data_IF_999538097502
#
_entry.id   IF_999538097502
#
_cell.length_a   1.000
_cell.length_b   1.000
_cell.length_c   1.000
_cell.angle_alpha   90.00
_cell.angle_beta   90.00
_cell.angle_gamma   90.00
#
_symmetry.space_group_name_H-M   'P 1'
#
loop_
_entity.id
_entity.type
_entity.pdbx_description
1 polymer ?
#
# COMPACT_ATOMS: atom_id res chain seq x y z
N UNK A 1 46.16 11.55 -15.55
CA UNK A 1 45.41 12.31 -16.86
C UNK A 1 43.86 13.16 -15.88
N UNK A 2 42.68 12.37 -15.69
CA UNK A 2 42.03 13.27 -15.17
C UNK A 2 42.15 14.55 -14.58
N UNK A 3 43.12 14.34 -13.50
CA UNK A 3 43.35 15.72 -12.61
C UNK A 3 44.07 16.37 -13.20
N UNK A 4 44.54 16.37 -14.68
CA UNK A 4 45.51 17.86 -15.29
C UNK A 4 44.13 18.53 -15.87
N UNK A 5 43.15 17.32 -16.73
CA UNK A 5 41.91 18.15 -17.25
C UNK A 5 41.00 18.79 -16.37
N UNK A 6 40.94 18.47 -15.16
CA UNK A 6 40.32 18.91 -14.42
C UNK A 6 40.72 20.23 -14.19
N UNK A 7 42.13 20.35 -13.95
CA UNK A 7 42.99 21.66 -13.77
C UNK A 7 43.21 23.05 -14.68
N UNK A 8 43.10 22.52 -16.06
CA UNK A 8 42.60 23.11 -17.14
C UNK A 8 41.27 23.41 -17.67
N UNK A 9 40.34 22.92 -17.09
CA UNK A 9 38.78 23.13 -17.18
C UNK A 9 39.11 24.34 -16.15
N UNK A 10 38.99 24.26 -15.09
CA UNK A 10 38.93 24.80 -14.13
C UNK A 10 39.80 26.31 -14.08
N UNK A 11 40.67 26.54 -15.40
CA UNK A 11 41.62 27.34 -15.16
C UNK A 11 40.79 28.28 -16.37
N UNK A 12 40.39 27.46 -17.35
CA UNK A 12 39.57 27.77 -18.74
C UNK A 12 38.11 28.57 -18.55
N UNK A 13 37.54 28.14 -17.28
CA UNK A 13 36.15 28.56 -16.80
C UNK A 13 36.45 29.92 -16.08
N UNK A 14 37.68 30.69 -15.75
CA UNK A 14 37.49 31.61 -14.82
C UNK A 14 37.67 31.26 -13.10
N UNK A 15 37.98 32.19 -12.84
CA UNK A 15 38.04 31.62 -10.96
C UNK A 15 36.84 32.27 -9.89
N UNK A 16 35.75 32.46 -11.33
CA UNK A 16 34.27 32.99 -10.47
C UNK A 16 33.23 32.04 -11.17
N UNK A 17 33.97 30.83 -12.25
CA UNK A 17 33.05 29.95 -12.09
C UNK A 17 33.35 28.83 -11.67
N UNK A 18 33.14 28.85 -9.95
CA UNK A 18 33.27 26.98 -9.46
C UNK A 18 32.31 26.46 -10.80
N UNK A 19 33.59 25.16 -11.10
CA UNK A 19 32.14 24.20 -11.59
C UNK A 19 31.70 23.52 -10.54
N UNK A 20 30.14 23.41 -10.68
CA UNK A 20 29.04 22.85 -10.10
C UNK A 20 29.82 21.48 -9.65
N UNK A 21 29.82 21.20 -8.35
CA UNK A 21 30.65 19.94 -8.31
C UNK A 21 30.16 18.99 -8.93
N UNK A 22 30.70 17.90 -9.08
CA UNK A 22 30.10 16.48 -10.24
C UNK A 22 28.80 15.61 -9.57
N UNK A 23 29.13 15.93 -8.22
CA UNK A 23 27.87 15.47 -7.27
C UNK A 23 26.79 16.32 -6.98
N UNK A 24 26.39 17.70 -7.66
CA UNK A 24 25.25 18.39 -7.75
C UNK A 24 24.71 17.95 -9.19
N UNK A 25 25.37 18.08 -10.38
CA UNK A 25 24.74 17.38 -11.50
C UNK A 25 23.90 15.42 -11.36
N UNK A 26 25.44 15.12 -10.77
CA UNK A 26 24.67 13.66 -10.49
C UNK A 26 22.96 13.81 -9.49
N UNK A 27 23.66 14.42 -8.65
CA UNK A 27 22.20 14.66 -7.83
C UNK A 27 20.77 14.94 -9.18
N UNK A 28 21.10 16.28 -9.56
CA UNK A 28 20.05 16.41 -10.16
C UNK A 28 19.69 16.12 -11.48
N UNK A 29 20.54 14.94 -12.01
CA UNK A 29 20.21 13.81 -12.68
C UNK A 29 19.21 13.09 -12.40
N UNK A 30 19.44 12.13 -10.88
CA UNK A 30 19.12 11.42 -10.12
C UNK A 30 17.57 12.01 -9.82
N UNK A 31 17.59 13.17 -9.11
CA UNK A 31 16.55 13.69 -9.05
C UNK A 31 15.24 13.66 -9.99
N UNK A 32 15.73 13.87 -11.23
CA UNK A 32 15.34 13.79 -12.57
C UNK A 32 14.47 12.71 -13.29
N UNK A 33 15.46 11.52 -12.51
CA UNK A 33 14.61 10.03 -12.92
C UNK A 33 14.03 9.76 -11.80
N UNK A 34 13.89 10.07 -10.89
CA UNK A 34 12.80 10.04 -10.07
C UNK A 34 11.78 10.07 -10.08
N UNK A 35 11.49 11.91 -10.35
CA UNK A 35 10.37 12.63 -10.81
C UNK A 35 9.99 12.04 -12.24
N UNK A 36 10.49 11.24 -13.23
CA UNK A 36 9.93 11.17 -14.16
C UNK A 36 9.59 9.28 -13.75
N UNK A 37 10.14 8.69 -13.15
CA UNK A 37 9.41 7.68 -12.65
C UNK A 37 8.10 7.62 -11.72
N UNK A 38 8.17 8.60 -10.77
CA UNK A 38 7.17 8.97 -10.01
C UNK A 38 5.51 9.23 -11.05
N UNK A 39 6.00 10.31 -12.28
CA UNK A 39 4.77 10.50 -12.99
C UNK A 39 4.65 9.37 -13.98
N UNK A 40 5.55 8.14 -14.29
CA UNK A 40 5.00 7.31 -15.03
C UNK A 40 4.55 6.36 -14.19
N UNK A 41 4.71 5.79 -12.67
CA UNK A 41 3.94 5.24 -11.74
C UNK A 41 2.61 5.50 -11.67
N UNK A 42 2.17 7.13 -11.37
CA UNK A 42 0.89 7.58 -10.92
C UNK A 42 0.19 7.67 -12.54
N UNK A 43 0.75 7.78 -13.77
CA UNK A 43 0.22 7.64 -15.38
C UNK A 43 -0.18 5.78 -15.16
N UNK A 44 0.70 4.87 -14.40
CA UNK A 44 0.25 3.74 -14.58
C UNK A 44 -0.90 3.05 -13.81
N UNK A 45 -1.09 3.93 -12.84
CA UNK A 45 -2.10 3.66 -11.57
C UNK A 45 -3.48 3.66 -11.87
N UNK A 46 -3.50 5.02 -13.11
CA UNK A 46 -4.76 5.51 -13.19
C UNK A 46 -5.09 4.43 -14.57
N UNK A 47 -4.54 3.52 -15.13
CA UNK A 47 -4.66 2.67 -16.02
C UNK A 47 -5.55 1.72 -15.61
N UNK A 48 -5.36 1.24 -14.47
CA UNK A 48 -6.28 0.34 -13.56
C UNK A 48 -7.53 0.64 -13.79
N UNK A 49 -8.48 -0.24 -14.15
CA UNK A 49 -9.69 -0.17 -13.72
C UNK A 49 -10.78 -0.77 -12.29
N UNK A 50 -9.98 -1.66 -11.59
CA UNK A 50 -10.26 -1.73 -10.31
C UNK A 50 -9.76 -0.81 -9.38
N UNK A 51 -10.15 -0.09 -8.35
CA UNK A 51 -9.53 0.40 -7.65
C UNK A 51 -8.42 -0.19 -6.30
N UNK A 52 -8.92 -1.42 -6.37
CA UNK A 52 -7.91 -2.23 -5.19
C UNK A 52 -6.24 -2.13 -5.98
N UNK A 53 -6.40 -2.98 -7.44
CA UNK A 53 -5.15 -2.82 -8.22
C UNK A 53 -4.38 -2.05 -7.94
N UNK A 54 -4.80 -0.29 -8.48
CA UNK A 54 -3.79 0.58 -8.33
C UNK A 54 -2.99 0.76 -6.75
N UNK A 55 -3.83 0.47 -5.75
CA UNK A 55 -2.74 0.66 -4.45
C UNK A 55 -2.05 -0.84 -4.03
N UNK A 56 -1.95 -1.61 -4.39
CA UNK A 56 -1.47 -2.81 -4.70
C UNK A 56 -0.16 -2.47 -5.19
N UNK A 57 0.05 -2.41 -6.58
CA UNK A 57 0.51 -1.46 -7.42
C UNK A 57 1.71 -0.55 -6.67
N UNK A 58 0.89 0.86 -6.06
CA UNK A 58 1.72 1.72 -5.68
C UNK A 58 2.61 1.15 -4.17
N UNK A 59 2.25 0.19 -3.40
CA UNK A 59 2.51 0.16 -2.42
C UNK A 59 3.83 -0.96 -2.24
N UNK A 60 3.29 -1.69 -3.36
CA UNK A 60 4.45 -2.96 -4.16
C UNK A 60 5.53 -1.76 -4.60
N UNK A 61 5.56 -0.81 -5.16
CA UNK A 61 6.67 -0.45 -5.88
C UNK A 61 7.81 1.10 -5.16
N UNK A 62 6.62 1.89 -4.31
CA UNK A 62 7.42 2.48 -3.79
C UNK A 62 7.67 1.86 -2.61
N UNK A 63 7.49 0.59 -1.99
CA UNK A 63 8.16 0.14 -0.87
C UNK A 63 9.12 -0.52 -1.31
N UNK A 64 9.46 -0.88 -2.90
CA UNK A 64 10.86 -1.63 -3.26
C UNK A 64 12.11 -0.32 -3.41
N UNK A 65 11.23 0.71 -3.64
CA UNK A 65 12.03 2.18 -4.09
C UNK A 65 12.88 2.53 -2.61
N UNK A 66 11.38 2.85 -1.92
CA UNK A 66 12.26 2.61 -0.81
C UNK A 66 13.24 1.89 0.08
N UNK A 67 13.12 0.18 0.22
CA UNK A 67 13.97 -0.35 0.52
C UNK A 67 15.10 -0.80 -0.22
N UNK A 68 15.19 -0.32 -1.40
CA UNK A 68 16.15 -0.13 -2.27
C UNK A 68 17.36 0.75 -2.27
N UNK A 69 16.49 2.02 -1.93
CA UNK A 69 17.19 2.66 -1.83
C UNK A 69 18.01 3.47 -0.20
N UNK A 70 17.35 2.48 0.63
CA UNK A 70 17.96 2.97 2.21
C UNK A 70 18.88 2.17 2.24
N UNK A 71 20.05 2.84 3.13
CA UNK A 71 21.40 2.93 3.59
C UNK A 71 22.33 2.54 2.49
N UNK A 72 21.53 3.49 1.46
CA UNK A 72 22.80 3.06 -0.05
C UNK A 72 23.51 4.46 -0.26
N UNK A 73 24.33 4.53 -1.00
CA UNK A 73 25.13 6.01 -1.39
C UNK A 73 23.83 7.10 -2.14
N UNK A 74 23.29 6.04 -2.82
CA UNK A 74 21.69 6.76 -3.84
C UNK A 74 21.02 7.13 -2.79
N UNK A 75 20.74 6.71 -1.88
CA UNK A 75 19.82 7.45 -0.53
C UNK A 75 20.33 8.33 0.43
N UNK A 76 21.68 8.61 -0.03
CA UNK A 76 22.43 9.42 0.95
C UNK A 76 22.33 10.50 0.18
N UNK A 77 22.51 10.59 -1.70
CA UNK A 77 22.38 11.47 -2.53
C UNK A 77 20.90 12.01 -2.64
N UNK A 78 20.07 11.04 -2.47
CA UNK A 78 18.63 11.53 -2.66
C UNK A 78 18.19 12.13 -1.19
N UNK A 79 18.52 11.49 -0.27
CA UNK A 79 18.46 11.87 1.33
C UNK A 79 17.13 11.04 1.94
N UNK A 80 17.68 11.33 3.08
CA UNK A 80 16.66 9.98 4.03
C UNK A 80 15.36 10.64 4.13
N UNK A 81 14.93 11.84 3.98
CA UNK A 81 13.80 12.32 4.40
C UNK A 81 13.41 12.07 3.05
N UNK A 82 13.51 12.90 1.99
CA UNK A 82 13.18 12.60 0.35
C UNK A 82 12.35 10.97 0.32
N UNK A 83 13.79 10.22 0.96
CA UNK A 83 13.29 8.43 0.99
C UNK A 83 11.90 8.53 1.93
N UNK A 84 11.94 9.00 3.02
CA UNK A 84 10.98 8.49 3.66
C UNK A 84 9.58 9.18 3.75
N UNK A 85 9.39 10.74 2.74
CA UNK A 85 8.45 11.06 2.78
C UNK A 85 7.64 10.74 1.31
N UNK A 86 8.39 11.10 0.18
CA UNK A 86 7.91 10.31 -1.39
C UNK A 86 7.85 8.91 -1.27
N UNK A 87 8.18 7.96 -0.76
CA UNK A 87 8.23 6.32 -0.90
C UNK A 87 7.81 5.65 0.13
N UNK A 88 7.93 5.89 1.24
CA UNK A 88 7.46 5.23 2.29
C UNK A 88 6.12 5.47 2.44
N UNK A 89 6.32 6.86 3.45
CA UNK A 89 4.78 7.42 3.30
C UNK A 89 3.62 7.16 2.31
N UNK A 90 4.09 7.36 1.08
CA UNK A 90 3.14 7.28 -0.13
C UNK A 90 2.92 5.57 -0.05
N UNK A 91 3.46 4.40 -0.01
CA UNK A 91 3.69 3.08 0.01
C UNK A 91 2.73 2.40 1.59
N UNK A 92 2.54 3.20 2.38
CA UNK A 92 2.00 2.76 3.71
C UNK A 92 0.97 3.37 3.52
N UNK A 93 0.30 4.69 2.67
CA UNK A 93 -0.30 5.39 2.32
C UNK A 93 -1.69 4.59 1.70
N UNK A 94 -0.65 3.74 0.65
CA UNK A 94 -1.16 3.06 -0.43
C UNK A 94 -1.75 1.40 0.59
N UNK A 95 -0.95 1.18 1.08
CA UNK A 95 -1.48 0.05 2.09
C UNK A 95 -2.30 0.28 2.75
N UNK A 96 -2.58 1.10 3.79
CA UNK A 96 -3.96 1.64 4.44
C UNK A 96 -5.18 1.61 3.83
N UNK A 97 -4.76 1.95 2.29
CA UNK A 97 -5.84 2.18 0.96
C UNK A 97 -6.63 0.98 0.81
N UNK A 98 -5.79 0.07 0.33
CA UNK A 98 -5.66 -1.61 0.24
C UNK A 98 -6.65 -2.16 0.83
N UNK A 99 -6.55 -2.17 2.57
CA UNK A 99 -7.21 -2.38 3.34
C UNK A 99 -8.17 -1.94 3.63
N UNK A 100 -8.40 -0.55 3.35
CA UNK A 100 -9.85 -0.13 3.52
C UNK A 100 -10.96 -0.25 2.21
N UNK A 101 -10.27 -0.65 1.26
CA UNK A 101 -11.34 -0.94 0.05
C UNK A 101 -11.71 -2.26 -0.21
N UNK A 102 -10.07 -3.09 -0.11
CA UNK A 102 -10.35 -4.59 0.71
C UNK A 102 -11.50 -5.50 1.13
N UNK A 103 -11.15 -4.78 2.51
CA UNK A 103 -11.54 -5.34 3.91
C UNK A 103 -12.62 -5.17 4.76
N UNK A 104 -12.84 -3.56 4.57
CA UNK A 104 -13.90 -2.61 5.88
C UNK A 104 -14.74 -2.81 4.71
N UNK A 105 -15.42 -2.70 4.04
CA UNK A 105 -16.96 -3.58 3.32
C UNK A 105 -17.01 -4.54 3.81
N UNK A 106 -16.02 -5.93 3.69
CA UNK A 106 -16.38 -7.02 4.33
C UNK A 106 -16.80 -7.22 5.74
N UNK A 107 -15.96 -6.43 7.08
CA UNK A 107 -15.92 -6.20 8.10
C UNK A 107 -17.16 -5.43 8.10
N UNK A 108 -17.69 -4.48 7.36
CA UNK A 108 -19.41 -3.94 7.89
C UNK A 108 -19.92 -5.27 7.71
N UNK A 109 -19.95 -5.76 7.04
CA UNK A 109 -21.20 -6.80 6.85
C UNK A 109 -21.50 -7.82 8.23
N UNK A 110 -20.68 -8.18 8.66
CA UNK A 110 -20.45 -8.26 10.17
C UNK A 110 -20.77 -7.76 11.52
N UNK A 111 -20.81 -6.23 11.15
CA UNK A 111 -20.99 -5.32 11.92
C UNK A 111 -22.38 -5.12 12.86
N UNK A 112 -22.51 -5.14 14.29
CA UNK A 112 -23.35 -5.17 15.19
C UNK A 112 -24.10 -4.27 15.00
N UNK A 113 -24.16 -3.28 14.89
CA UNK A 113 -25.29 -1.84 14.81
C UNK A 113 -26.37 -2.14 13.89
N UNK A 114 -26.30 -2.69 12.75
CA UNK A 114 -27.32 -3.49 11.95
C UNK A 114 -28.24 -4.23 12.49
N UNK A 115 -27.32 -5.41 12.66
CA UNK A 115 -27.79 -6.84 13.84
C UNK A 115 -28.47 -6.14 14.86
N UNK A 116 -28.31 -5.29 15.70
CA UNK A 116 -28.69 -5.26 17.10
C UNK A 116 -30.24 -4.65 17.09
N UNK A 117 -30.28 -3.52 15.71
CA UNK A 117 -31.71 -3.37 15.33
C UNK A 117 -32.44 -4.17 15.10
N UNK A 118 -32.30 -5.39 14.63
CA UNK A 118 -33.01 -6.93 13.95
C UNK A 118 -32.84 -7.32 15.42
N UNK A 119 -32.29 -7.49 16.17
CA UNK A 119 -32.40 -8.16 17.47
C UNK A 119 -33.67 -8.28 18.33
N UNK A 120 -34.03 -7.22 18.23
CA UNK A 120 -35.31 -7.13 19.27
C UNK A 120 -36.39 -7.99 19.12
N UNK A 121 -36.51 -8.67 17.97
CA UNK A 121 -37.45 -10.14 17.62
C UNK A 121 -36.95 -11.22 17.19
N UNK A 122 -36.89 -12.19 17.84
CA UNK A 122 -36.37 -13.38 17.36
C UNK A 122 -37.27 -13.78 16.27
N UNK A 123 -37.56 -13.21 14.98
CA UNK A 123 -38.32 -13.21 13.69
C UNK A 123 -37.12 -14.59 12.89
N UNK A 124 -37.80 -15.36 12.12
CA UNK A 124 -37.16 -15.94 10.97
C UNK A 124 -36.36 -14.75 10.10
N UNK A 125 -37.01 -13.69 9.96
CA UNK A 125 -36.42 -12.77 9.19
C UNK A 125 -35.41 -12.36 9.62
N UNK A 126 -35.03 -11.82 10.97
CA UNK A 126 -33.65 -11.55 11.67
C UNK A 126 -32.69 -13.01 10.95
N UNK A 127 -33.40 -14.10 10.94
CA UNK A 127 -32.43 -15.41 10.77
C UNK A 127 -31.85 -15.17 9.47
N UNK A 128 -33.04 -15.23 8.22
CA UNK A 128 -32.41 -15.28 6.92
C UNK A 128 -31.41 -13.86 6.58
N UNK A 129 -31.89 -12.52 7.23
CA UNK A 129 -30.89 -11.53 7.28
C UNK A 129 -28.98 -11.74 7.71
N UNK A 130 -29.01 -12.18 8.94
CA UNK A 130 -27.62 -12.55 9.42
C UNK A 130 -27.21 -13.76 8.63
N UNK A 131 -27.92 -14.48 8.13
CA UNK A 131 -27.44 -15.97 7.06
C UNK A 131 -27.03 -15.05 5.50
N UNK A 132 -27.64 -13.92 4.76
CA UNK A 132 -27.36 -13.43 3.39
C UNK A 132 -26.01 -12.48 4.23
N UNK A 133 -26.35 -11.87 5.21
CA UNK A 133 -24.65 -10.84 5.79
C UNK A 133 -23.86 -11.73 5.86
N UNK A 134 -23.87 -13.36 6.15
CA UNK A 134 -22.44 -14.21 6.39
C UNK A 134 -22.16 -14.94 4.92
N UNK A 135 -23.39 -15.50 4.28
CA UNK A 135 -22.85 -16.12 2.68
C UNK A 135 -22.00 -14.40 1.74
N UNK A 136 -22.66 -13.06 1.86
CA UNK A 136 -22.10 -11.96 1.24
C UNK A 136 -20.89 -11.91 1.72
N UNK A 137 -20.23 -12.26 3.07
CA UNK A 137 -18.72 -11.94 3.25
C UNK A 137 -18.15 -13.22 3.12
N UNK A 138 -18.85 -14.36 3.11
CA UNK A 138 -17.96 -15.73 2.63
C UNK A 138 -17.59 -15.37 0.70
N UNK A 139 -18.66 -14.67 0.23
CA UNK A 139 -18.83 -14.32 -1.04
C UNK A 139 -16.76 -13.56 -1.38
N UNK A 140 -17.16 -11.93 -1.08
CA UNK A 140 -16.46 -11.12 -0.45
C UNK A 140 -14.55 -11.20 -0.45
N UNK A 141 -14.70 -12.32 0.75
CA UNK A 141 -13.32 -13.00 1.12
C UNK A 141 -12.90 -14.15 0.20
N UNK A 142 -13.82 -14.75 -0.48
CA UNK A 142 -13.37 -15.61 -1.48
C UNK A 142 -12.77 -15.19 -2.54
N UNK A 143 -13.31 -14.04 -2.56
CA UNK A 143 -13.34 -12.88 -4.28
C UNK A 143 -11.92 -12.12 -4.16
N UNK A 144 -11.67 -11.81 -2.42
CA UNK A 144 -10.29 -10.97 -2.01
C UNK A 144 -9.26 -12.09 -2.19
N UNK A 145 -9.26 -13.22 -1.62
CA UNK A 145 -8.53 -14.42 -1.59
C UNK A 145 -8.13 -14.89 -3.26
N UNK A 146 -9.15 -15.20 -4.14
CA UNK A 146 -8.97 -15.16 -5.24
C UNK A 146 -8.01 -14.55 -6.21
N UNK A 147 -8.13 -13.38 -5.56
CA UNK A 147 -7.39 -12.17 -6.44
C UNK A 147 -5.73 -12.58 -6.37
N UNK A 148 -5.36 -12.71 -4.54
CA UNK A 148 -4.26 -13.29 -4.49
C UNK A 148 -3.68 -14.42 -4.72
N UNK A 149 -4.28 -15.72 -5.35
CA UNK A 149 -3.87 -17.00 -5.66
C UNK A 149 -4.15 -16.43 -7.26
N UNK A 150 -4.54 -15.57 -8.03
CA UNK A 150 -4.46 -15.63 -9.46
C UNK A 150 -3.22 -14.94 -9.64
N UNK A 151 -2.53 -13.89 -8.66
CA UNK A 151 -1.62 -13.34 -9.05
C UNK A 151 -1.30 -12.11 -9.26
N UNK A 152 -2.89 -11.51 -9.33
CA UNK A 152 -3.50 -10.00 -9.82
C UNK A 152 -2.96 -8.97 -8.53
N UNK A 153 -2.99 -9.80 -7.45
CA UNK A 153 -2.63 -8.74 -6.24
C UNK A 153 -1.50 -8.94 -5.35
N UNK A 154 -0.30 -9.97 -6.01
CA UNK A 154 0.96 -10.29 -5.68
C UNK A 154 1.31 -8.96 -5.02
N UNK A 155 1.55 -9.54 -3.54
CA UNK A 155 2.81 -8.82 -2.92
C UNK A 155 3.91 -9.33 -2.75
N UNK A 156 5.29 -9.04 -3.20
CA UNK A 156 6.70 -9.46 -3.51
C UNK A 156 7.39 -9.52 -2.38
N UNK A 157 7.86 -8.32 -1.84
CA UNK A 157 8.35 -8.43 -0.50
C UNK A 157 7.87 -8.83 0.62
N UNK A 158 8.79 -9.68 1.46
CA UNK A 158 8.24 -10.58 2.76
C UNK A 158 7.70 -10.02 3.87
N UNK A 159 8.87 -8.77 4.51
CA UNK A 159 8.25 -7.76 5.49
C UNK A 159 7.08 -7.47 5.23
N UNK A 160 6.84 -6.63 3.78
CA UNK A 160 5.68 -5.96 3.66
C UNK A 160 4.54 -7.12 3.15
N UNK A 161 4.27 -8.54 3.08
CA UNK A 161 3.20 -9.35 3.03
C UNK A 161 3.11 -9.41 4.54
N UNK A 162 3.67 -9.78 5.25
CA UNK A 162 3.48 -10.27 6.87
C UNK A 162 2.71 -9.18 7.36
N UNK A 163 3.22 -8.03 7.45
CA UNK A 163 2.76 -6.51 7.93
C UNK A 163 1.07 -6.40 7.03
N UNK A 164 0.89 -6.84 5.90
CA UNK A 164 -0.21 -6.35 5.73
C UNK A 164 -1.21 -7.84 5.85
N UNK A 165 -0.50 -9.43 6.24
CA UNK A 165 -1.25 -9.93 6.88
C UNK A 165 -1.85 -9.83 8.09
N UNK A 166 -0.82 -9.61 8.89
CA UNK A 166 -1.05 -8.80 10.76
C UNK A 166 -2.13 -8.16 10.43
N UNK A 167 -1.99 -7.06 9.57
CA UNK A 167 -2.77 -6.16 9.92
C UNK A 167 -4.81 -6.25 9.44
N UNK A 168 -4.60 -7.39 7.97
CA UNK A 168 -5.83 -7.96 7.81
C UNK A 168 -6.60 -9.10 8.74
N UNK A 169 -5.54 -9.52 9.93
CA UNK A 169 -6.13 -10.06 10.20
C UNK A 169 -6.85 -9.73 12.05
N UNK A 170 -5.88 -8.31 11.83
CA UNK A 170 -6.49 -7.59 13.30
C UNK A 170 -7.83 -6.77 13.12
N UNK A 171 -7.83 -6.73 11.81
CA UNK A 171 -9.07 -6.06 11.08
C UNK A 171 -10.18 -7.16 11.44
N UNK A 172 -10.36 -8.41 10.20
CA UNK A 172 -10.83 -9.04 10.22
C UNK A 172 -11.64 -10.04 11.40
N UNK A 173 -10.61 -10.85 11.98
CA UNK A 173 -10.83 -11.82 12.93
C UNK A 173 -11.61 -11.52 14.53
N UNK A 174 -11.66 -9.97 14.73
CA UNK A 174 -12.36 -9.48 15.86
C UNK A 174 -13.88 -9.80 15.41
N UNK A 175 -14.13 -9.17 14.52
CA UNK A 175 -15.39 -8.75 13.53
C UNK A 175 -15.99 -9.99 13.59
N UNK A 176 -15.18 -10.85 12.93
CA UNK A 176 -16.21 -12.62 13.05
C UNK A 176 -16.61 -12.87 13.98
N UNK A 177 -15.42 -12.79 15.14
CA UNK A 177 -15.65 -13.76 16.12
C UNK A 177 -16.56 -12.89 17.07
N UNK A 178 -16.91 -11.70 17.47
CA UNK A 178 -18.06 -11.00 17.83
C UNK A 178 -19.41 -11.01 16.60
N UNK A 179 -19.40 -11.35 15.51
CA UNK A 179 -20.90 -11.70 14.45
C UNK A 179 -20.97 -13.48 14.83
N UNK A 180 -20.11 -14.00 14.65
CA UNK A 180 -20.30 -15.50 15.40
C UNK A 180 -20.72 -15.78 16.73
N UNK A 181 -20.36 -15.31 17.82
CA UNK A 181 -20.90 -14.93 19.22
C UNK A 181 -22.41 -14.50 19.38
N UNK A 182 -22.68 -13.36 17.92
CA UNK A 182 -23.93 -13.58 18.25
C UNK A 182 -25.03 -14.50 17.58
N UNK A 183 -24.46 -14.86 16.61
CA UNK A 183 -24.73 -16.08 16.25
C UNK A 183 -25.58 -16.95 17.12
N UNK A 184 -24.77 -17.46 18.15
CA UNK A 184 -25.09 -18.86 19.08
C UNK A 184 -26.31 -18.44 19.70
N UNK A 185 -26.29 -17.33 20.07
CA UNK A 185 -27.12 -16.10 21.38
C UNK A 185 -28.30 -16.27 20.37
N UNK A 186 -27.92 -16.35 19.06
CA UNK A 186 -30.01 -16.40 18.29
C UNK A 186 -30.07 -17.75 18.20
N UNK A 187 -29.24 -19.11 18.01
CA UNK A 187 -29.56 -20.09 17.42
C UNK A 187 -29.59 -21.27 18.91
N UNK A 188 -28.99 -20.71 19.96
CA UNK A 188 -29.21 -21.50 21.08
C UNK A 188 -30.44 -20.71 22.24
N UNK A 189 -31.35 -21.47 21.43
CA UNK A 189 -32.88 -21.87 21.93
C UNK A 189 -33.58 -23.23 21.95
#
# INVERSE_FOLDING_TARGET
MAKVLLTEQIWKAGILSKPEPEENLLRGAITNIMEALQRNFESKKLRYKDRILPQVFAMNTYWYIHMRARNTELGNLLGELYLKMNNKAVAEESAYMYQRQAWKPLVRLLDKEESKRENESDSEDTRALIREKMESFLKGFSEVSQRHRSGSNTIHDVDLREQIKEATVKLVVPAYIEFFGCLFKCFAI
#
